data_IF_782545346243
#
_entry.id   IF_782545346243
#
_cell.length_a   1.000
_cell.length_b   1.000
_cell.length_c   1.000
_cell.angle_alpha   90.00
_cell.angle_beta   90.00
_cell.angle_gamma   90.00
#
_symmetry.space_group_name_H-M   'P 1'
#
loop_
_entity.id
_entity.type
_entity.pdbx_description
1 polymer ?
#
# COMPACT_ATOMS: atom_id res chain seq x y z
N UNK A 1 -20.46 -66.67 -3.76
CA UNK A 1 -19.15 -65.25 -3.55
C UNK A 1 -18.60 -65.79 -2.88
N UNK A 2 -17.66 -65.74 -3.77
CA UNK A 2 -15.67 -65.87 -3.14
C UNK A 2 -15.18 -65.23 -2.44
N UNK A 3 -15.29 -65.43 -1.11
CA UNK A 3 -14.86 -64.95 -0.30
C UNK A 3 -13.08 -64.22 -0.56
N UNK A 4 -12.87 -62.98 -1.08
CA UNK A 4 -11.32 -62.52 -0.87
C UNK A 4 -10.60 -63.19 0.00
N UNK A 5 -9.00 -63.58 -0.20
CA UNK A 5 -8.47 -63.98 0.71
C UNK A 5 -7.98 -62.77 1.26
N UNK A 6 -7.44 -62.62 2.47
CA UNK A 6 -7.77 -61.61 3.59
C UNK A 6 -6.25 -60.42 2.70
N UNK A 7 -5.49 -61.46 2.22
CA UNK A 7 -4.08 -60.15 1.09
C UNK A 7 -4.69 -59.92 0.27
N UNK A 8 -5.98 -60.16 -0.53
CA UNK A 8 -6.15 -59.36 -2.02
C UNK A 8 -7.06 -58.49 -0.98
N UNK A 9 -7.46 -58.30 -0.33
CA UNK A 9 -8.41 -57.45 0.52
C UNK A 9 -7.47 -56.20 1.05
N UNK A 10 -6.43 -57.00 1.72
CA UNK A 10 -4.94 -55.64 2.49
C UNK A 10 -4.66 -55.19 1.19
N UNK A 11 -4.87 -55.87 -0.16
CA UNK A 11 -3.94 -54.86 -1.33
C UNK A 11 -5.33 -54.03 -1.61
N UNK A 12 -6.38 -54.41 -1.92
CA UNK A 12 -7.31 -53.09 -2.28
C UNK A 12 -7.48 -52.47 -1.56
N UNK A 13 -7.14 -52.21 -0.02
CA UNK A 13 -7.33 -51.23 0.66
C UNK A 13 -6.07 -50.45 0.83
N UNK A 14 -5.20 -50.89 0.46
CA UNK A 14 -3.46 -50.14 0.55
C UNK A 14 -3.17 -48.92 -0.86
N UNK A 15 -4.15 -50.03 -1.71
CA UNK A 15 -4.25 -49.33 -3.03
C UNK A 15 -5.39 -48.28 -3.16
N UNK A 16 -6.10 -48.18 -2.36
CA UNK A 16 -7.28 -47.21 -2.85
C UNK A 16 -6.62 -45.98 -1.25
N UNK A 17 -6.27 -46.58 -0.39
CA UNK A 17 -5.30 -45.22 0.38
C UNK A 17 -4.27 -44.58 -0.57
N UNK A 18 -3.98 -45.24 -0.95
CA UNK A 18 -2.19 -44.74 -1.75
C UNK A 18 -3.00 -43.52 -2.92
N UNK A 19 -4.33 -44.51 -3.68
CA UNK A 19 -5.13 -43.64 -5.27
C UNK A 19 -5.47 -42.23 -4.49
N UNK A 20 -5.65 -42.33 -2.89
CA UNK A 20 -6.75 -40.69 -2.04
C UNK A 20 -5.61 -40.54 -1.87
N UNK A 21 -4.35 -40.75 -1.12
CA UNK A 21 -3.41 -39.77 -1.14
C UNK A 21 -2.84 -38.75 -1.89
N UNK A 22 -2.68 -39.44 -3.41
CA UNK A 22 -2.51 -39.37 -4.74
C UNK A 22 -3.40 -37.87 -4.96
N UNK A 23 -4.52 -38.28 -5.47
CA UNK A 23 -5.52 -37.49 -5.01
C UNK A 23 -5.70 -36.23 -4.17
N UNK A 24 -5.20 -36.18 -3.15
CA UNK A 24 -4.71 -35.08 -2.28
C UNK A 24 -3.90 -34.36 -2.37
N UNK A 25 -2.85 -34.63 -2.59
CA UNK A 25 -1.51 -34.06 -3.13
C UNK A 25 -1.64 -33.79 -4.52
N UNK A 26 -2.38 -33.94 -5.45
CA UNK A 26 -2.74 -33.42 -6.92
C UNK A 26 -3.58 -31.87 -6.18
N UNK A 27 -4.55 -32.14 -5.53
CA UNK A 27 -5.81 -31.20 -4.97
C UNK A 27 -4.79 -29.54 -3.97
N UNK A 28 -3.81 -30.57 -3.81
CA UNK A 28 -3.31 -29.91 -3.03
C UNK A 28 -2.42 -28.51 -3.25
N UNK A 29 -1.74 -29.38 -4.51
CA UNK A 29 -0.54 -28.87 -5.71
C UNK A 29 -1.52 -27.74 -6.25
N UNK A 30 -2.49 -27.91 -6.95
CA UNK A 30 -3.65 -26.95 -7.27
C UNK A 30 -3.61 -26.12 -6.70
N UNK A 31 -3.97 -26.26 -5.23
CA UNK A 31 -4.79 -25.07 -4.22
C UNK A 31 -3.55 -24.29 -3.98
N UNK A 32 -2.26 -24.69 -3.72
CA UNK A 32 -0.75 -24.37 -3.31
C UNK A 32 -0.97 -22.99 -4.15
N UNK A 33 -0.88 -23.49 -6.41
CA UNK A 33 -0.18 -22.22 -7.20
C UNK A 33 -1.52 -21.28 -6.96
N UNK A 34 -2.30 -21.67 -6.83
CA UNK A 34 -3.88 -20.70 -6.93
C UNK A 34 -3.42 -19.65 -5.70
N UNK A 35 -3.34 -20.16 -4.67
CA UNK A 35 -2.80 -19.17 -3.60
C UNK A 35 -1.18 -18.21 -3.74
N UNK A 36 -0.29 -19.24 -4.41
CA UNK A 36 1.05 -17.92 -4.78
C UNK A 36 0.61 -17.26 -6.02
N UNK A 37 -0.03 -17.26 -6.87
CA UNK A 37 -0.77 -16.34 -7.47
C UNK A 37 -1.23 -15.36 -6.78
N UNK A 38 -2.20 -15.66 -6.11
CA UNK A 38 -3.05 -14.55 -5.21
C UNK A 38 -2.12 -13.89 -4.62
N UNK A 39 -1.12 -14.21 -3.69
CA UNK A 39 0.02 -13.52 -2.86
C UNK A 39 0.57 -13.02 -3.75
N UNK A 40 1.09 -13.23 -4.97
CA UNK A 40 1.75 -12.47 -5.91
C UNK A 40 1.05 -11.31 -6.40
N UNK A 41 -0.12 -10.91 -6.43
CA UNK A 41 -1.15 -10.01 -6.81
C UNK A 41 -1.23 -9.23 -5.43
N UNK A 42 -1.09 -9.82 -3.97
CA UNK A 42 -1.69 -8.85 -3.08
C UNK A 42 -0.09 -8.27 -2.82
N UNK A 43 1.52 -8.43 -3.23
CA UNK A 43 2.09 -8.52 -2.77
C UNK A 43 2.25 -6.95 -3.68
N UNK A 44 2.16 -7.18 -5.09
CA UNK A 44 2.32 -6.08 -6.04
C UNK A 44 1.55 -4.66 -5.72
N UNK A 45 0.05 -4.91 -5.05
CA UNK A 45 -0.68 -4.40 -4.75
C UNK A 45 0.09 -3.60 -3.21
N UNK A 46 0.67 -4.26 -2.42
CA UNK A 46 0.87 -3.73 -1.30
C UNK A 46 2.24 -3.01 -1.81
N UNK A 47 3.15 -3.03 -2.35
CA UNK A 47 4.28 -2.66 -3.79
C UNK A 47 4.04 -1.38 -4.01
N UNK A 48 2.71 -1.11 -4.46
CA UNK A 48 2.50 0.24 -5.13
C UNK A 48 1.14 1.01 -4.02
N UNK A 49 1.19 0.34 -3.01
CA UNK A 49 0.35 1.41 -2.26
C UNK A 49 1.79 2.23 -1.29
N UNK A 50 2.64 1.43 -1.29
CA UNK A 50 3.66 1.76 -0.17
C UNK A 50 4.57 2.26 -0.75
N UNK A 51 4.79 2.51 -2.28
CA UNK A 51 5.38 3.74 -3.32
C UNK A 51 4.80 4.69 -3.15
N UNK A 52 3.28 5.01 -3.45
CA UNK A 52 2.56 5.80 -3.08
C UNK A 52 2.46 7.02 -2.39
N UNK A 53 2.65 5.88 -0.70
CA UNK A 53 2.12 6.81 0.61
C UNK A 53 3.64 7.14 0.72
N UNK A 54 5.05 6.66 0.16
CA UNK A 54 6.18 6.97 0.56
C UNK A 54 6.42 8.59 -0.82
N UNK A 55 5.73 8.55 -1.63
CA UNK A 55 5.62 9.58 -2.57
C UNK A 55 4.80 10.75 -2.13
N UNK A 56 3.83 10.54 -1.48
CA UNK A 56 2.94 11.62 -1.42
C UNK A 56 3.97 12.27 0.58
N UNK A 57 4.60 11.47 1.05
CA UNK A 57 5.31 11.83 2.51
C UNK A 57 6.23 13.14 1.92
N UNK A 58 6.74 12.56 0.74
CA UNK A 58 8.19 13.25 0.15
C UNK A 58 7.30 14.92 -0.64
N UNK A 59 6.50 14.43 -1.47
CA UNK A 59 5.54 15.97 -1.62
C UNK A 59 5.04 16.89 -0.67
N UNK A 60 4.45 16.36 0.33
CA UNK A 60 4.13 16.79 1.51
C UNK A 60 5.28 17.66 2.39
N UNK A 61 6.27 16.78 2.36
CA UNK A 61 7.85 17.46 3.04
C UNK A 61 8.76 18.29 2.04
N UNK A 62 8.55 18.56 1.03
CA UNK A 62 9.05 19.37 -0.17
C UNK A 62 8.39 20.49 -0.63
N UNK A 63 6.91 20.26 -0.35
CA UNK A 63 6.03 21.92 -0.15
C UNK A 63 6.36 22.53 0.69
N UNK A 64 6.65 21.61 1.93
CA UNK A 64 6.61 22.33 3.40
C UNK A 64 8.05 23.09 3.56
N UNK A 65 8.92 22.99 2.76
CA UNK A 65 10.25 23.24 2.40
C UNK A 65 10.51 24.27 1.61
N UNK A 66 9.70 24.37 0.31
CA UNK A 66 9.73 25.34 -0.21
C UNK A 66 9.00 26.25 0.31
N UNK A 67 8.07 26.20 1.09
CA UNK A 67 6.91 27.93 1.70
C UNK A 67 7.78 27.98 2.42
N UNK A 68 8.66 27.43 3.63
CA UNK A 68 9.79 27.65 4.58
C UNK A 68 10.74 29.07 3.68
N UNK A 69 11.51 28.16 2.94
CA UNK A 69 12.29 29.17 2.04
C UNK A 69 11.81 30.21 1.58
N UNK A 70 10.86 30.19 0.86
CA UNK A 70 9.75 31.42 0.48
C UNK A 70 9.74 32.50 1.29
N UNK A 71 9.29 32.11 2.42
CA UNK A 71 9.26 32.82 3.62
C UNK A 71 10.28 33.34 4.50
N UNK A 72 11.59 32.91 4.41
CA UNK A 72 12.67 33.38 4.70
C UNK A 72 12.82 34.91 4.78
N UNK A 73 12.22 36.02 3.59
CA UNK A 73 12.21 36.98 4.62
C UNK A 73 10.97 37.49 5.57
N UNK A 74 10.57 36.42 6.66
CA UNK A 74 9.58 36.94 7.44
C UNK A 74 10.28 36.34 8.50
N UNK A 75 11.55 36.91 8.40
CA UNK A 75 12.28 36.31 9.92
C UNK A 75 11.53 36.10 11.39
N UNK A 76 10.84 37.39 11.52
CA UNK A 76 10.06 37.06 12.73
C UNK A 76 8.80 36.21 12.70
N UNK A 77 8.32 35.83 12.08
CA UNK A 77 7.48 35.07 12.23
C UNK A 77 8.26 33.42 12.70
N UNK A 78 7.45 33.15 13.89
CA UNK A 78 7.48 31.44 14.33
C UNK A 78 7.08 30.58 13.83
N UNK A 79 7.41 29.86 12.70
CA UNK A 79 7.41 28.52 11.84
C UNK A 79 7.11 27.48 12.67
N UNK A 80 6.14 26.64 12.62
CA UNK A 80 5.91 25.64 13.59
C UNK A 80 6.80 24.51 12.48
N UNK A 81 7.30 23.60 13.43
CA UNK A 81 7.65 21.94 12.88
C UNK A 81 6.85 21.75 11.92
N UNK A 82 6.97 21.09 11.19
CA UNK A 82 6.56 19.90 9.94
C UNK A 82 5.62 19.59 10.95
N UNK A 83 4.04 18.74 10.33
CA UNK A 83 3.25 18.52 11.14
C UNK A 83 3.33 17.30 11.33
N UNK A 84 3.01 16.20 12.43
CA UNK A 84 2.47 14.61 12.09
C UNK A 84 1.29 14.56 11.37
N UNK A 85 1.56 13.39 10.80
CA UNK A 85 0.36 12.50 10.17
C UNK A 85 -0.96 12.78 10.77
N UNK A 86 -2.20 12.94 10.53
CA UNK A 86 -3.17 12.30 11.39
C UNK A 86 -3.52 11.03 11.10
N UNK A 87 -3.45 10.55 12.49
CA UNK A 87 -3.50 8.94 12.71
C UNK A 87 -5.91 8.68 12.34
N UNK A 88 -6.20 9.54 12.04
CA UNK A 88 -7.48 9.58 12.12
C UNK A 88 -7.94 9.33 10.95
N UNK A 89 -7.06 10.37 9.72
CA UNK A 89 -7.43 9.87 8.28
C UNK A 89 -7.77 9.31 7.64
N UNK A 90 -8.72 8.82 6.90
CA UNK A 90 -9.38 8.19 6.10
C UNK A 90 -7.88 7.41 5.07
N UNK A 91 -7.99 6.29 4.95
CA UNK A 91 -7.08 6.15 3.64
C UNK A 91 -7.97 5.98 2.15
N UNK A 92 -8.57 5.83 2.64
CA UNK A 92 -9.23 5.72 1.02
C UNK A 92 -9.56 6.80 0.34
N UNK A 93 -9.15 8.08 1.24
CA UNK A 93 -9.39 10.02 0.60
C UNK A 93 -8.03 9.94 0.41
N UNK A 94 -7.01 9.18 0.02
CA UNK A 94 -5.86 9.53 -0.09
C UNK A 94 -5.64 10.48 -1.03
N UNK A 95 -6.61 10.41 -2.54
CA UNK A 95 -6.12 10.92 -3.67
C UNK A 95 -6.46 12.60 -3.63
N UNK A 96 -7.89 12.68 -2.45
CA UNK A 96 -8.17 14.50 -2.43
C UNK A 96 -7.52 14.77 -1.44
N UNK A 97 -6.74 13.79 -0.77
CA UNK A 97 -6.19 14.94 0.35
C UNK A 97 -4.42 15.21 -0.45
N UNK A 98 -4.09 14.47 -1.48
CA UNK A 98 -3.40 14.86 -2.22
C UNK A 98 -3.80 15.91 -3.03
N UNK A 99 -4.41 16.18 -3.53
CA UNK A 99 -5.16 17.39 -4.40
C UNK A 99 -5.51 18.63 -3.67
N UNK A 100 -6.09 18.63 -2.20
CA UNK A 100 -5.96 19.39 -1.12
C UNK A 100 -4.70 19.92 -0.75
N UNK A 101 -3.89 19.41 -0.50
CA UNK A 101 -2.53 19.62 -0.33
C UNK A 101 -1.68 20.41 -1.53
N UNK A 102 -1.99 19.93 -2.33
CA UNK A 102 -1.49 20.44 -3.87
C UNK A 102 -2.16 21.57 -3.80
N UNK A 103 -3.42 22.09 -3.62
CA UNK A 103 -4.44 23.50 -3.90
C UNK A 103 -3.74 24.44 -2.88
N UNK A 104 -3.53 24.09 -1.66
CA UNK A 104 -3.07 24.90 -0.11
C UNK A 104 -2.09 25.44 -0.46
N UNK A 105 -1.83 24.34 -0.88
CA UNK A 105 0.46 25.04 -1.68
C UNK A 105 0.70 25.76 -2.53
N UNK A 106 -0.55 25.83 -3.71
CA UNK A 106 -0.64 26.83 -4.50
C UNK A 106 -1.23 27.74 -4.01
N UNK A 107 -2.24 28.13 -3.25
CA UNK A 107 -2.93 29.26 -2.52
C UNK A 107 -1.63 30.07 -1.70
N UNK A 108 -1.02 28.69 -0.55
CA UNK A 108 0.52 29.65 0.15
C UNK A 108 1.38 30.70 -0.93
N UNK A 109 1.60 30.03 -1.96
CA UNK A 109 2.91 30.18 -2.67
C UNK A 109 2.41 31.53 -3.74
N UNK A 110 1.42 31.73 -4.20
CA UNK A 110 0.65 32.75 -4.85
C UNK A 110 0.38 34.09 -3.45
N UNK A 111 -0.03 33.90 -2.40
CA UNK A 111 -0.44 34.76 -1.03
C UNK A 111 1.34 35.41 -0.86
N UNK A 112 2.56 34.62 -0.55
CA UNK A 112 3.43 34.86 -0.95
C UNK A 112 3.97 35.85 -2.20
N UNK A 113 4.36 35.90 -3.00
CA UNK A 113 4.43 36.21 -4.35
C UNK A 113 3.76 36.94 -4.15
N UNK A 114 2.38 37.23 -4.60
CA UNK A 114 1.73 38.79 -4.29
C UNK A 114 2.17 39.80 -3.03
N UNK A 115 2.57 39.05 -2.04
CA UNK A 115 3.03 40.05 -0.76
C UNK A 115 4.54 40.89 -1.20
N UNK A 116 5.46 39.72 -1.43
CA UNK A 116 7.00 40.24 -2.06
C UNK A 116 6.26 41.36 -3.39
N UNK A 117 5.52 41.45 -4.34
CA UNK A 117 6.04 42.51 -5.46
C UNK A 117 4.60 43.42 -4.89
N UNK A 118 4.01 43.01 -3.90
CA UNK A 118 2.94 44.23 -3.38
C UNK A 118 3.73 45.69 -2.28
N UNK A 119 4.77 45.45 -1.84
CA UNK A 119 5.02 46.16 -1.00
C UNK A 119 6.36 46.47 -2.37
N UNK A 120 6.49 46.64 -2.98
CA UNK A 120 6.96 47.19 -4.25
C UNK A 120 6.02 48.49 -4.77
N UNK A 121 5.96 49.70 -4.03
CA UNK A 121 5.95 50.97 -4.57
C UNK A 121 6.39 51.76 -3.59
#
# INVERSE_FOLDING_TARGET
MTEQSPAERYRAETARIASAAEALRRRDAVRAAELEDRLAVLDDRMGRIGERAAMSELAARSHWETALDAMWSEAWMTVRPFPRPDPSADPRRLAEYEQEMYAAHQALMALIQRTKFGFRR
#
